data_IF_207483840159
#
_entry.id   IF_207483840159
#
_cell.length_a   1.000
_cell.length_b   1.000
_cell.length_c   1.000
_cell.angle_alpha   90.00
_cell.angle_beta   90.00
_cell.angle_gamma   90.00
#
_symmetry.space_group_name_H-M   'P 1'
#
loop_
_entity.id
_entity.type
_entity.pdbx_description
1 polymer ?
#
# COMPACT_ATOMS: atom_id res chain seq x y z
N UNK A 1 -9.14 -27.85 8.22
CA UNK A 1 -9.21 -26.80 7.31
C UNK A 1 -9.88 -25.81 6.69
N UNK A 2 -11.78 -26.16 6.84
CA UNK A 2 -12.20 -25.16 6.73
C UNK A 2 -12.54 -23.59 7.16
N UNK A 3 -11.61 -23.55 8.16
CA UNK A 3 -11.62 -22.13 9.10
C UNK A 3 -10.69 -21.16 8.30
N UNK A 4 -9.36 -21.92 8.17
CA UNK A 4 -8.32 -20.97 7.63
C UNK A 4 -8.41 -20.63 6.05
N UNK A 5 -8.95 -21.62 5.58
CA UNK A 5 -9.83 -20.97 3.74
C UNK A 5 -10.58 -20.13 3.83
N UNK A 6 -11.70 -20.17 5.28
CA UNK A 6 -12.88 -18.80 5.30
C UNK A 6 -11.67 -17.98 5.69
N UNK A 7 -11.08 -17.63 6.83
CA UNK A 7 -10.65 -16.60 6.98
C UNK A 7 -9.45 -16.07 6.11
N UNK A 8 -9.01 -16.70 5.45
CA UNK A 8 -8.08 -16.21 4.07
C UNK A 8 -8.97 -15.53 3.05
N UNK A 9 -10.33 -16.20 2.96
CA UNK A 9 -11.17 -15.38 1.56
C UNK A 9 -11.86 -14.39 1.99
N UNK A 10 -12.11 -14.11 3.54
CA UNK A 10 -12.51 -12.70 4.01
C UNK A 10 -11.62 -11.80 4.41
N UNK A 11 -10.45 -12.11 4.64
CA UNK A 11 -9.40 -11.12 4.43
C UNK A 11 -8.84 -10.65 2.73
N UNK A 12 -8.82 -11.37 1.96
CA UNK A 12 -8.30 -11.45 0.43
C UNK A 12 -9.78 -10.38 0.10
N UNK A 13 -11.24 -10.81 0.58
CA UNK A 13 -12.44 -10.17 0.24
C UNK A 13 -12.19 -9.04 0.52
N UNK A 14 -11.83 -8.62 1.72
CA UNK A 14 -11.82 -7.11 2.63
C UNK A 14 -10.91 -6.31 1.66
N UNK A 15 -9.89 -6.67 1.11
CA UNK A 15 -8.79 -6.26 0.52
C UNK A 15 -9.40 -5.05 -0.93
N UNK A 16 -10.64 -5.07 -0.90
CA UNK A 16 -10.81 -4.29 -2.05
C UNK A 16 -10.63 -2.95 -2.09
N UNK A 17 -11.72 -2.04 -2.53
CA UNK A 17 -11.30 -0.21 -2.11
C UNK A 17 -11.12 0.32 -0.94
N UNK A 18 -11.61 -0.53 -0.27
CA UNK A 18 -11.38 -0.12 1.41
C UNK A 18 -10.35 -0.44 1.90
N UNK A 19 -9.28 -0.96 1.28
CA UNK A 19 -8.09 -1.11 2.23
C UNK A 19 -7.11 0.05 1.29
N UNK A 20 -8.19 0.80 0.35
CA UNK A 20 -7.06 2.08 -0.33
C UNK A 20 -8.21 3.50 0.61
N UNK A 21 -9.08 3.52 0.88
CA UNK A 21 -10.19 4.21 1.53
C UNK A 21 -10.68 3.96 2.85
N UNK A 22 -10.63 4.44 3.61
CA UNK A 22 -11.19 4.78 5.23
C UNK A 22 -13.01 5.02 5.44
N UNK A 23 -13.36 4.44 6.12
CA UNK A 23 -14.38 5.06 6.16
C UNK A 23 -14.28 6.53 6.84
N UNK A 24 -15.97 7.34 5.99
CA UNK A 24 -15.88 8.80 6.35
C UNK A 24 -16.18 8.97 8.13
N UNK A 25 -15.10 10.17 7.79
CA UNK A 25 -15.42 10.90 9.52
C UNK A 25 -15.87 12.03 9.23
N UNK A 26 -17.07 12.58 9.84
CA UNK A 26 -17.68 13.42 9.80
C UNK A 26 -16.94 14.32 11.30
N UNK A 27 -16.50 15.93 10.56
CA UNK A 27 -16.11 16.59 11.85
C UNK A 27 -16.33 18.23 11.56
N UNK A 28 -17.46 18.70 12.33
CA UNK A 28 -17.71 20.26 12.66
C UNK A 28 -18.26 20.36 10.58
N UNK A 29 -19.07 19.25 10.63
CA UNK A 29 -19.90 19.45 9.07
C UNK A 29 -18.45 19.45 7.88
N UNK A 30 -17.82 19.17 7.79
CA UNK A 30 -16.86 18.51 7.10
C UNK A 30 -16.23 16.93 6.87
N UNK A 31 -16.71 16.07 5.86
CA UNK A 31 -16.56 14.64 5.25
C UNK A 31 -15.15 14.60 5.41
N UNK A 32 -14.31 13.56 5.94
CA UNK A 32 -12.90 12.86 5.78
C UNK A 32 -13.20 11.72 5.35
N UNK A 33 -12.87 11.62 4.11
CA UNK A 33 -12.30 10.19 3.73
C UNK A 33 -10.88 9.92 3.66
N UNK A 34 -10.15 9.17 4.73
CA UNK A 34 -8.97 8.95 4.42
C UNK A 34 -8.20 7.84 3.36
N UNK A 35 -7.39 8.20 2.98
CA UNK A 35 -6.98 7.40 1.76
C UNK A 35 -5.00 6.83 2.18
N UNK A 36 -4.97 5.37 1.93
CA UNK A 36 -3.60 5.05 2.46
C UNK A 36 -3.52 4.12 1.25
N UNK A 37 -2.09 3.68 1.52
CA UNK A 37 -1.79 2.62 0.19
C UNK A 37 -1.42 1.58 1.01
N UNK A 38 -2.54 0.00 1.01
CA UNK A 38 -1.90 -0.93 1.68
C UNK A 38 -1.83 -2.01 1.15
N UNK A 39 -0.33 -3.01 1.32
CA UNK A 39 -0.69 -3.87 0.73
C UNK A 39 0.02 -5.28 2.18
N UNK A 40 -0.53 -6.15 1.00
CA UNK A 40 -0.35 -7.58 2.09
C UNK A 40 -0.23 -8.60 1.56
N UNK A 41 0.39 -10.16 2.09
CA UNK A 41 0.72 -11.39 1.09
C UNK A 41 1.45 -12.32 2.53
N UNK A 42 0.68 -13.29 1.80
CA UNK A 42 0.61 -14.39 2.32
C UNK A 42 1.46 -15.72 1.61
N UNK A 43 1.92 -16.72 2.09
CA UNK A 43 2.62 -17.65 1.44
C UNK A 43 2.65 -18.66 2.59
N UNK A 44 2.45 -19.98 1.80
CA UNK A 44 2.42 -21.60 2.33
C UNK A 44 2.84 -22.55 1.80
N UNK A 45 3.86 -23.14 2.43
CA UNK A 45 4.53 -24.42 2.06
C UNK A 45 4.52 -26.07 2.50
N UNK A 46 4.35 -26.59 1.58
CA UNK A 46 4.23 -28.27 2.16
C UNK A 46 5.39 -28.96 1.73
N UNK A 47 6.39 -29.80 2.80
CA UNK A 47 7.08 -30.41 2.50
C UNK A 47 7.43 -32.00 3.46
N UNK A 48 7.54 -32.71 2.26
CA UNK A 48 7.79 -34.54 2.64
C UNK A 48 8.17 -35.10 1.79
N UNK A 49 9.01 -36.17 2.02
CA UNK A 49 8.83 -37.40 0.93
C UNK A 49 8.70 -38.61 2.27
N UNK A 50 8.36 -39.84 1.81
CA UNK A 50 7.97 -41.08 2.32
C UNK A 50 9.00 -41.44 3.18
N UNK A 51 10.37 -40.87 3.09
CA UNK A 51 11.44 -41.59 4.25
C UNK A 51 11.56 -40.17 5.30
N UNK A 52 11.56 -38.96 5.04
CA UNK A 52 11.61 -38.14 6.11
C UNK A 52 10.62 -37.50 5.88
N UNK A 53 10.42 -37.15 7.49
CA UNK A 53 8.96 -36.83 8.58
C UNK A 53 8.43 -35.47 7.39
N UNK A 54 6.92 -34.94 7.37
CA UNK A 54 6.09 -34.11 7.19
C UNK A 54 6.65 -32.65 8.13
N UNK A 55 6.96 -31.85 7.06
CA UNK A 55 7.00 -30.52 7.72
C UNK A 55 5.66 -29.23 6.48
N UNK A 56 5.12 -28.75 7.47
CA UNK A 56 4.32 -27.09 6.84
C UNK A 56 4.66 -26.61 7.61
N UNK A 57 4.54 -25.16 6.87
CA UNK A 57 4.95 -23.64 7.21
C UNK A 57 4.18 -22.60 6.31
N UNK A 58 3.38 -21.40 7.18
CA UNK A 58 2.90 -20.51 6.74
C UNK A 58 3.30 -19.13 7.37
N UNK A 59 3.24 -18.12 6.62
CA UNK A 59 3.69 -16.75 6.78
C UNK A 59 2.63 -15.97 5.95
N UNK A 60 2.47 -14.70 6.75
CA UNK A 60 2.06 -13.64 6.00
C UNK A 60 2.58 -12.20 6.57
N UNK A 61 2.51 -11.20 6.22
CA UNK A 61 2.69 -10.03 6.38
C UNK A 61 2.46 -8.66 5.50
N UNK A 62 1.77 -7.79 6.06
CA UNK A 62 1.35 -5.94 5.19
C UNK A 62 1.84 -5.05 5.94
N UNK A 63 1.50 -4.14 5.09
CA UNK A 63 1.86 -2.77 5.39
C UNK A 63 0.53 -1.77 5.07
N UNK A 64 0.39 -0.84 5.87
CA UNK A 64 -0.75 0.31 5.10
C UNK A 64 0.53 1.71 5.72
N UNK A 65 0.19 2.59 4.46
CA UNK A 65 1.02 3.95 4.70
C UNK A 65 -0.26 5.09 4.47
N UNK A 66 -0.25 5.91 4.79
CA UNK A 66 -0.94 7.00 5.00
C UNK A 66 -1.18 7.85 3.79
N UNK A 67 -1.42 8.31 2.44
CA UNK A 67 -1.36 9.11 1.31
C UNK A 67 -1.78 10.10 1.71
N UNK A 68 -3.09 10.05 2.25
CA UNK A 68 -3.63 11.58 2.12
C UNK A 68 -5.59 11.97 2.62
N UNK A 69 -6.60 12.75 2.19
CA UNK A 69 -7.53 12.21 2.52
C UNK A 69 -8.28 12.91 1.51
N UNK A 70 -9.59 12.40 0.96
CA UNK A 70 -10.73 13.45 0.59
C UNK A 70 -11.40 14.21 1.43
N UNK A 71 -11.05 15.42 1.68
CA UNK A 71 -12.17 16.50 2.60
C UNK A 71 -13.02 17.12 1.81
N UNK A 72 -14.19 17.01 2.07
CA UNK A 72 -15.59 17.58 1.80
C UNK A 72 -15.92 18.53 2.91
N UNK A 73 -15.11 20.26 2.32
CA UNK A 73 -16.52 21.20 3.22
C UNK A 73 -16.70 21.83 2.20
N UNK A 74 -18.33 22.77 2.87
CA UNK A 74 -19.41 23.71 2.01
C UNK A 74 -19.24 22.72 0.63
N UNK A 75 -19.64 21.52 0.42
CA UNK A 75 -19.79 20.96 -0.35
C UNK A 75 -18.67 20.92 -1.99
N UNK A 76 -17.68 21.27 -2.03
CA UNK A 76 -16.39 20.78 -2.39
C UNK A 76 -15.60 20.39 -1.89
N UNK A 77 -15.05 18.98 -2.74
CA UNK A 77 -14.34 17.61 -2.25
C UNK A 77 -12.86 18.08 -2.69
N UNK A 78 -11.92 18.13 -1.66
CA UNK A 78 -10.29 18.53 -2.58
C UNK A 78 -10.02 17.30 -1.43
N UNK A 79 -8.40 16.37 -2.74
CA UNK A 79 -7.80 15.73 -1.62
C UNK A 79 -6.41 16.24 -1.47
N UNK A 80 -6.12 16.33 -0.06
CA UNK A 80 -5.48 16.85 0.64
C UNK A 80 -4.46 15.56 0.84
N UNK A 81 -2.86 16.19 0.35
CA UNK A 81 -2.08 14.73 0.11
C UNK A 81 -1.06 14.70 1.40
N UNK A 82 -0.66 13.94 2.08
CA UNK A 82 0.38 13.50 3.37
C UNK A 82 1.60 14.21 3.03
N UNK A 83 2.33 15.05 3.63
CA UNK A 83 3.23 15.98 2.89
C UNK A 83 4.37 15.25 3.09
N UNK A 84 4.37 14.43 4.08
CA UNK A 84 5.66 13.11 4.55
C UNK A 84 5.30 12.41 3.67
N UNK A 85 4.75 11.48 3.10
CA UNK A 85 4.28 10.66 2.29
C UNK A 85 5.01 10.92 0.71
N UNK A 86 4.30 12.23 0.29
CA UNK A 86 5.03 13.20 -1.12
C UNK A 86 6.43 13.17 -0.80
N UNK A 87 6.90 13.29 0.34
CA UNK A 87 8.84 14.14 0.45
C UNK A 87 9.58 12.90 0.68
N UNK A 88 8.57 11.69 1.21
CA UNK A 88 9.76 10.29 1.08
C UNK A 88 9.67 9.36 -0.45
N UNK A 89 9.10 9.97 -1.12
CA UNK A 89 8.84 9.28 -2.54
C UNK A 89 9.25 10.16 -3.78
N UNK A 90 9.12 11.35 -3.27
CA UNK A 90 8.77 12.93 -4.04
C UNK A 90 11.09 13.37 -4.03
N UNK A 91 11.52 13.27 -3.49
CA UNK A 91 12.59 13.51 -3.00
C UNK A 91 14.01 12.63 -3.99
N UNK A 92 13.69 11.11 -3.25
CA UNK A 92 14.65 9.83 -4.43
C UNK A 92 14.13 10.49 -5.64
N UNK A 93 13.00 10.57 -6.24
CA UNK A 93 12.59 10.59 -7.59
C UNK A 93 13.28 11.99 -7.97
N UNK A 94 13.19 13.08 -7.70
CA UNK A 94 14.17 14.32 -8.13
C UNK A 94 15.47 13.77 -7.92
N UNK A 95 15.98 13.43 -7.06
CA UNK A 95 17.32 13.20 -7.14
C UNK A 95 18.03 12.37 -8.46
N UNK A 96 17.03 11.26 -8.56
CA UNK A 96 17.49 10.05 -9.59
C UNK A 96 16.90 10.76 -10.76
N UNK A 97 16.12 11.57 -11.39
CA UNK A 97 15.41 12.26 -12.87
C UNK A 97 16.62 13.36 -12.77
N UNK A 98 17.33 13.84 -11.72
CA UNK A 98 18.69 15.02 -11.99
C UNK A 98 19.24 14.47 -12.41
N UNK A 99 20.10 13.03 -11.60
CA UNK A 99 21.18 12.70 -11.88
C UNK A 99 21.18 11.67 -13.41
N UNK A 100 20.03 11.01 -13.98
CA UNK A 100 19.82 10.71 -14.93
C UNK A 100 19.99 11.79 -16.10
N UNK A 101 19.20 12.95 -16.33
CA UNK A 101 19.76 14.08 -17.33
C UNK A 101 21.14 14.41 -17.07
N UNK A 102 21.72 14.61 -16.15
CA UNK A 102 23.28 14.90 -15.71
C UNK A 102 24.27 13.68 -16.72
N UNK A 103 23.64 12.47 -17.09
CA UNK A 103 24.50 11.59 -17.66
C UNK A 103 23.83 11.91 -18.69
N UNK A 104 23.14 11.85 -19.43
CA UNK A 104 22.30 12.18 -20.53
C UNK A 104 23.10 13.49 -21.54
N UNK A 105 22.78 14.95 -20.77
CA UNK A 105 23.68 16.22 -20.89
C UNK A 105 25.14 15.42 -21.11
N UNK A 106 26.15 14.75 -20.31
CA UNK A 106 27.11 14.55 -20.39
C UNK A 106 27.69 13.78 -21.58
N UNK A 107 26.75 12.78 -22.05
CA UNK A 107 26.84 11.97 -23.13
C UNK A 107 26.60 12.37 -24.63
N UNK A 108 25.54 13.57 -24.23
CA UNK A 108 25.76 14.37 -25.96
C UNK A 108 26.66 15.22 -25.76
N UNK A 109 27.32 15.85 -24.68
CA UNK A 109 28.53 17.04 -24.98
C UNK A 109 30.35 16.25 -25.39
N UNK A 110 30.04 14.33 -25.17
CA UNK A 110 31.28 14.01 -25.97
C UNK A 110 31.23 13.73 -27.05
#
# INVERSE_FOLDING_TARGET
MATITKQLADTVTSVGVNAAYGAPVELDGTTIIPVACASYGFGAGEGGTESTGEGSGGGGGGFATPIGAYVTRNGTTRFEPNTIALLAVGIPFVWVAGRAISRVVRALKR
#
